data_IF_141082699871
#
_entry.id   IF_141082699871
#
_cell.length_a   1.000
_cell.length_b   1.000
_cell.length_c   1.000
_cell.angle_alpha   90.00
_cell.angle_beta   90.00
_cell.angle_gamma   90.00
#
_symmetry.space_group_name_H-M   'P 1'
#
loop_
_entity.id
_entity.type
_entity.pdbx_description
1 polymer ?
#
# COMPACT_ATOMS: atom_id res chain seq x y z
N UNK A 1 -2.36 -10.42 -22.20
CA UNK A 1 -3.32 -10.91 -21.08
C UNK A 1 -4.54 -11.28 -21.88
N UNK A 2 -5.72 -11.56 -21.12
CA UNK A 2 -7.26 -11.85 -22.28
C UNK A 2 -7.82 -10.67 -22.86
N UNK A 3 -8.09 -10.62 -24.07
CA UNK A 3 -8.58 -9.18 -24.62
C UNK A 3 -9.68 -8.91 -23.95
N UNK A 4 -10.63 -10.36 -23.70
CA UNK A 4 -12.13 -10.05 -22.99
C UNK A 4 -11.86 -9.07 -21.94
N UNK A 5 -11.18 -9.72 -20.85
CA UNK A 5 -11.10 -9.11 -19.76
C UNK A 5 -9.73 -7.61 -19.80
N UNK A 6 -9.91 -6.78 -20.95
CA UNK A 6 -9.32 -5.20 -21.08
C UNK A 6 -8.37 -5.21 -19.87
N UNK A 7 -7.43 -6.06 -19.90
CA UNK A 7 -6.46 -5.38 -18.52
C UNK A 7 -7.11 -5.41 -17.20
N UNK A 8 -8.14 -5.84 -16.87
CA UNK A 8 -8.82 -5.54 -15.71
C UNK A 8 -8.60 -7.03 -15.02
N UNK A 9 -8.11 -6.57 -13.64
CA UNK A 9 -7.99 -7.60 -12.39
C UNK A 9 -8.92 -6.86 -11.26
N UNK A 10 -10.02 -7.41 -11.23
CA UNK A 10 -11.24 -7.17 -10.29
C UNK A 10 -11.43 -8.19 -9.06
N UNK A 11 -11.00 -7.12 -7.87
CA UNK A 11 -10.77 -7.86 -6.52
C UNK A 11 -12.18 -7.13 -5.83
N UNK A 12 -13.05 -8.03 -4.80
CA UNK A 12 -13.77 -7.16 -3.51
C UNK A 12 -13.11 -7.52 -2.58
N UNK A 13 -13.45 -6.13 -2.31
CA UNK A 13 -12.30 -5.78 -1.31
C UNK A 13 -13.27 -5.22 0.52
N UNK A 14 -12.69 -5.11 1.56
CA UNK A 14 -12.96 -4.48 2.52
C UNK A 14 -14.27 -5.15 3.34
N UNK A 15 -14.47 -6.73 2.68
CA UNK A 15 -15.46 -7.33 3.39
C UNK A 15 -14.66 -8.54 4.61
N UNK A 16 -15.66 -8.76 5.27
CA UNK A 16 -15.53 -9.22 7.06
C UNK A 16 -14.06 -9.22 7.61
N UNK A 17 -13.53 -7.89 7.41
CA UNK A 17 -12.68 -7.14 8.36
C UNK A 17 -13.42 -6.68 9.56
N UNK A 18 -14.08 -6.26 9.82
CA UNK A 18 -14.88 -6.25 11.00
C UNK A 18 -14.83 -4.42 10.99
N UNK A 19 -15.85 -4.01 12.34
CA UNK A 19 -15.27 -2.48 12.44
C UNK A 19 -14.24 -1.99 12.86
N UNK A 20 -13.12 -2.56 13.18
CA UNK A 20 -11.29 -2.45 13.29
C UNK A 20 -10.88 -1.81 11.85
N UNK A 21 -11.43 -2.15 11.14
CA UNK A 21 -10.87 -1.92 9.92
C UNK A 21 -11.46 -0.28 9.66
N UNK A 22 -10.72 0.34 9.83
CA UNK A 22 -11.08 1.77 9.19
C UNK A 22 -10.27 2.46 7.71
N UNK A 23 -10.32 3.28 7.63
CA UNK A 23 -9.62 4.07 6.58
C UNK A 23 -7.84 4.03 6.54
N UNK A 24 -7.65 3.98 7.08
CA UNK A 24 -5.88 3.67 7.30
C UNK A 24 -6.02 2.45 6.69
N UNK A 25 -6.56 1.42 7.33
CA UNK A 25 -5.99 0.44 7.01
C UNK A 25 -6.67 -0.09 5.63
N UNK A 26 -7.67 0.52 5.12
CA UNK A 26 -7.87 0.66 3.36
C UNK A 26 -7.10 0.87 2.68
N UNK A 27 -6.63 1.85 3.04
CA UNK A 27 -5.62 2.83 2.50
C UNK A 27 -4.58 1.43 2.16
N UNK A 28 -3.80 0.61 3.20
CA UNK A 28 -2.84 0.39 3.19
C UNK A 28 -3.28 -1.47 2.07
N UNK A 29 -4.75 -1.10 2.06
CA UNK A 29 -5.17 -2.79 1.32
C UNK A 29 -5.12 -2.25 -0.11
N UNK A 30 -5.36 -1.43 -0.18
CA UNK A 30 -5.25 -0.69 -1.41
C UNK A 30 -4.00 -0.69 -2.31
N UNK A 31 -3.40 0.15 -1.71
CA UNK A 31 -1.91 -0.32 -2.05
C UNK A 31 -1.28 -1.11 -2.53
N UNK A 32 -1.44 -2.51 -1.19
CA UNK A 32 -1.32 -3.77 -1.44
C UNK A 32 -1.73 -4.23 -2.80
N UNK A 33 -3.29 -4.48 -2.77
CA UNK A 33 -3.51 -4.98 -4.15
C UNK A 33 -3.45 -4.04 -5.22
N UNK A 34 -2.89 -3.31 -5.18
CA UNK A 34 -2.96 -2.23 -6.82
C UNK A 34 -1.30 -2.20 -7.17
N UNK A 35 -0.53 -2.67 -6.17
CA UNK A 35 1.19 -3.10 -6.21
C UNK A 35 1.17 -4.20 -6.39
N UNK A 36 -0.10 -4.85 -6.70
CA UNK A 36 -0.20 -6.66 -7.33
C UNK A 36 -1.04 -6.33 -8.41
N UNK A 37 -1.50 -5.68 -8.72
CA UNK A 37 -2.13 -5.43 -10.69
C UNK A 37 -3.52 -5.53 -10.37
N UNK A 38 -4.20 -5.50 -9.40
CA UNK A 38 -5.49 -5.05 -9.02
C UNK A 38 -5.77 -3.60 -9.64
N UNK A 39 -6.48 -2.94 -10.43
CA UNK A 39 -6.83 -1.96 -10.86
C UNK A 39 -8.54 -1.84 -11.48
N UNK A 40 -9.29 -2.74 -10.28
CA UNK A 40 -10.66 -2.59 -10.34
C UNK A 40 -10.92 -2.67 -8.85
N UNK A 41 -11.23 -2.45 -7.98
CA UNK A 41 -11.48 -2.86 -6.40
C UNK A 41 -12.93 -2.36 -6.18
N UNK A 42 -13.64 -3.37 -6.13
CA UNK A 42 -15.06 -3.13 -5.73
C UNK A 42 -15.29 -3.30 -4.34
N UNK A 43 -15.58 -2.46 -3.52
CA UNK A 43 -15.44 -1.92 -1.98
C UNK A 43 -17.19 -2.70 -1.38
N UNK A 44 -17.19 -3.88 -0.41
CA UNK A 44 -17.99 -4.76 -0.06
C UNK A 44 -17.83 -4.19 1.38
N UNK A 45 -18.95 -3.82 1.84
CA UNK A 45 -19.99 -2.95 1.15
C UNK A 45 -21.29 -1.81 1.61
N UNK A 46 -21.52 -1.29 0.93
CA UNK A 46 -23.07 -1.01 1.30
C UNK A 46 -23.98 -1.60 1.85
N UNK A 47 -24.21 -1.72 3.12
CA UNK A 47 -25.69 -2.77 3.20
C UNK A 47 -27.02 -2.11 3.52
N UNK A 48 -27.90 -2.23 2.86
CA UNK A 48 -29.17 -1.83 2.85
C UNK A 48 -29.86 -1.94 4.50
N UNK A 49 -29.59 -3.17 5.37
CA UNK A 49 -30.00 -3.64 6.60
C UNK A 49 -29.76 -2.91 7.55
N UNK A 50 -30.37 -2.23 8.16
CA UNK A 50 -30.66 -1.43 9.35
C UNK A 50 -29.31 -1.50 10.51
N UNK A 51 -28.77 -0.56 10.60
CA UNK A 51 -27.75 -0.77 11.48
C UNK A 51 -27.99 -1.24 13.18
N UNK A 52 -27.75 -1.83 14.14
CA UNK A 52 -26.58 -2.57 13.80
C UNK A 52 -26.46 -4.29 12.46
N UNK A 53 -25.45 -4.10 12.11
CA UNK A 53 -25.50 -5.45 11.07
C UNK A 53 -24.42 -6.36 10.97
N UNK A 54 -24.34 -7.53 11.56
CA UNK A 54 -23.49 -7.92 11.73
C UNK A 54 -23.01 -8.93 10.35
N UNK A 55 -23.37 -9.00 9.54
CA UNK A 55 -22.97 -9.58 8.66
C UNK A 55 -21.89 -8.82 7.57
N UNK A 56 -20.25 -9.80 8.09
CA UNK A 56 -19.55 -8.98 7.18
C UNK A 56 -19.12 -8.07 7.24
N UNK A 57 -19.04 -6.89 8.43
CA UNK A 57 -18.82 -5.69 8.70
C UNK A 57 -17.07 -5.65 8.26
N UNK A 58 -16.90 -4.22 7.87
CA UNK A 58 -17.86 -2.86 7.76
C UNK A 58 -18.89 -2.64 6.63
N UNK A 59 -19.66 -2.02 7.06
CA UNK A 59 -20.84 -1.41 6.33
C UNK A 59 -20.36 0.25 5.93
N UNK A 60 -19.42 0.82 4.65
CA UNK A 60 -19.44 1.90 5.17
C UNK A 60 -19.78 3.16 5.54
N UNK A 61 -21.51 2.83 5.08
CA UNK A 61 -22.52 4.13 5.28
C UNK A 61 -22.75 3.95 6.44
N UNK A 62 -23.37 2.30 6.90
CA UNK A 62 -23.92 2.14 8.27
C UNK A 62 -24.86 3.03 8.58
N UNK A 63 -26.03 3.55 7.78
CA UNK A 63 -27.00 4.68 7.83
C UNK A 63 -26.62 5.91 8.64
N UNK A 64 -25.53 6.25 8.76
CA UNK A 64 -25.01 7.57 8.99
C UNK A 64 -24.44 6.81 10.40
N UNK A 65 -24.48 6.09 10.88
CA UNK A 65 -23.39 5.37 12.26
C UNK A 65 -22.17 4.97 11.86
N UNK A 66 -21.61 4.84 10.72
CA UNK A 66 -20.11 5.11 10.41
C UNK A 66 -19.24 6.20 10.94
N UNK A 67 -18.60 6.92 11.86
CA UNK A 67 -18.34 8.50 11.82
C UNK A 67 -16.95 8.39 10.87
N UNK A 68 -16.72 7.55 10.16
CA UNK A 68 -15.50 7.90 9.19
C UNK A 68 -16.17 7.95 7.98
N UNK A 69 -17.74 7.40 7.51
CA UNK A 69 -18.04 8.15 6.32
C UNK A 69 -17.85 9.17 5.87
N UNK A 70 -17.65 10.19 6.38
CA UNK A 70 -17.63 11.42 5.96
C UNK A 70 -16.32 11.63 5.18
N UNK A 71 -15.19 11.05 5.60
CA UNK A 71 -14.13 11.05 5.10
C UNK A 71 -13.67 9.55 4.26
N UNK A 72 -14.91 8.59 3.50
CA UNK A 72 -14.32 7.57 3.02
C UNK A 72 -14.07 8.61 1.15
N UNK A 73 -14.82 9.33 0.83
CA UNK A 73 -14.33 10.38 -0.31
C UNK A 73 -12.66 10.31 -0.57
N UNK A 74 -11.91 10.59 0.62
CA UNK A 74 -10.86 10.79 0.36
C UNK A 74 -10.12 9.67 -0.05
N UNK A 75 -10.57 8.73 0.53
CA UNK A 75 -10.02 6.68 0.03
C UNK A 75 -10.40 7.06 -1.02
N UNK A 76 -11.86 6.90 -1.62
CA UNK A 76 -12.36 6.55 -2.71
C UNK A 76 -11.35 7.94 -4.32
N UNK A 77 -10.97 8.84 -3.66
CA UNK A 77 -10.37 9.54 -4.77
C UNK A 77 -9.17 9.21 -5.39
N UNK A 78 -8.03 8.70 -3.66
CA UNK A 78 -6.92 8.55 -4.01
C UNK A 78 -6.81 6.64 -4.62
N UNK A 79 -8.12 5.87 -4.74
CA UNK A 79 -7.84 4.77 -4.98
C UNK A 79 -8.61 4.54 -6.44
N UNK A 80 -9.23 5.43 -6.95
CA UNK A 80 -9.43 6.18 -8.03
C UNK A 80 -8.60 6.34 -8.63
N UNK A 81 -7.70 7.26 -8.82
CA UNK A 81 -6.27 8.08 -9.41
C UNK A 81 -5.32 6.91 -9.48
N UNK A 82 -4.69 5.82 -8.64
CA UNK A 82 -3.71 5.19 -8.28
C UNK A 82 -4.93 3.93 -9.53
N UNK A 83 -5.82 3.50 -9.30
CA UNK A 83 -6.65 2.75 -10.18
C UNK A 83 -6.38 2.84 -12.18
N UNK A 84 -6.71 4.02 -11.91
CA UNK A 84 -6.46 4.60 -13.38
C UNK A 84 -5.08 5.04 -14.02
N UNK A 85 -4.40 5.47 -13.04
CA UNK A 85 -2.43 4.94 -12.86
C UNK A 85 -2.09 4.20 -13.78
N UNK A 86 -2.52 2.80 -12.95
CA UNK A 86 -2.16 1.32 -13.08
C UNK A 86 -3.23 0.79 -14.21
N UNK A 87 -3.73 1.43 -14.96
CA UNK A 87 -4.87 0.76 -15.87
C UNK A 87 -4.41 0.83 -17.72
N UNK A 88 -4.75 0.23 -18.39
CA UNK A 88 -4.46 0.20 -20.45
C UNK A 88 -2.93 0.11 -20.32
N UNK A 89 -1.93 0.59 -19.04
CA UNK A 89 -0.19 -0.59 -19.73
C UNK A 89 -0.38 -1.66 -19.96
N UNK A 90 1.13 -1.89 -19.57
CA UNK A 90 1.54 -3.46 -19.23
C UNK A 90 2.78 -3.41 -17.91
N UNK A 91 2.11 -4.94 -17.42
CA UNK A 91 2.97 -4.64 -16.68
C UNK A 91 4.25 -6.04 -17.04
N UNK A 92 5.96 -5.24 -17.41
CA UNK A 92 6.44 -6.00 -17.69
C UNK A 92 7.84 -6.92 -17.05
N UNK A 93 6.85 -7.74 -16.65
CA UNK A 93 7.22 -8.91 -15.95
C UNK A 93 8.00 -9.93 -16.64
N UNK A 94 9.41 -10.15 -16.04
CA UNK A 94 9.91 -11.10 -17.27
C UNK A 94 10.11 -12.80 -16.55
N UNK A 95 9.50 -12.72 -15.30
CA UNK A 95 9.73 -14.67 -14.47
C UNK A 95 8.49 -14.43 -14.90
N UNK A 96 8.42 -15.87 -15.10
CA UNK A 96 6.92 -16.89 -15.31
C UNK A 96 7.39 -17.92 -13.57
N UNK A 97 6.28 -18.12 -12.99
CA UNK A 97 6.34 -19.18 -11.84
C UNK A 97 5.54 -20.25 -12.19
N UNK A 98 5.71 -21.41 -12.19
CA UNK A 98 4.57 -22.44 -13.00
C UNK A 98 4.07 -22.52 -11.56
N UNK A 99 2.46 -22.58 -11.95
CA UNK A 99 1.46 -23.15 -10.83
C UNK A 99 1.71 -24.82 -10.29
N UNK A 100 2.07 -24.43 -8.94
CA UNK A 100 1.83 -25.93 -8.69
C UNK A 100 1.09 -26.95 -8.61
N UNK A 101 -0.19 -27.01 -9.28
CA UNK A 101 -1.51 -27.60 -8.91
C UNK A 101 -1.13 -28.78 -9.41
N UNK A 102 -0.69 -29.12 -11.06
CA UNK A 102 -0.48 -30.31 -11.50
C UNK A 102 0.92 -31.56 -10.39
N UNK A 103 1.75 -30.64 -9.50
CA UNK A 103 2.61 -31.10 -9.06
C UNK A 103 2.00 -31.89 -7.83
N UNK A 104 0.84 -31.07 -7.57
CA UNK A 104 0.12 -31.72 -5.96
C UNK A 104 -0.76 -32.74 -6.47
N UNK A 105 -1.43 -33.25 -7.53
CA UNK A 105 -1.59 -34.65 -7.37
C UNK A 105 -0.79 -36.00 -8.27
N UNK A 106 0.70 -35.48 -7.96
CA UNK A 106 1.80 -36.31 -8.74
C UNK A 106 3.17 -36.99 -7.54
N UNK A 107 2.64 -35.57 -6.31
CA UNK A 107 3.66 -36.11 -5.44
C UNK A 107 3.68 -34.81 -3.95
N UNK A 108 4.17 -34.75 -3.38
CA UNK A 108 4.66 -33.43 -2.81
C UNK A 108 5.26 -32.36 -3.18
N UNK A 109 4.91 -31.30 -4.07
CA UNK A 109 5.63 -30.49 -4.82
C UNK A 109 5.65 -29.19 -3.79
N UNK A 110 6.90 -28.59 -4.37
CA UNK A 110 6.62 -26.92 -3.61
C UNK A 110 6.07 -26.30 -4.30
N UNK A 111 5.79 -25.67 -2.95
CA UNK A 111 4.46 -24.53 -3.57
C UNK A 111 4.60 -23.06 -4.54
N UNK A 112 4.14 -22.41 -5.29
CA UNK A 112 4.65 -21.24 -5.67
C UNK A 112 4.65 -20.00 -4.78
N UNK A 113 3.87 -19.87 -3.64
CA UNK A 113 3.50 -19.09 -2.66
C UNK A 113 5.22 -18.48 -1.90
N UNK A 114 5.72 -19.63 -1.18
CA UNK A 114 6.99 -19.13 -1.07
C UNK A 114 8.16 -18.72 -2.05
N UNK A 115 8.11 -18.63 -3.56
CA UNK A 115 8.88 -18.58 -4.57
C UNK A 115 8.77 -17.26 -4.57
N UNK A 116 7.08 -16.98 -4.81
CA UNK A 116 6.73 -15.59 -5.05
C UNK A 116 6.75 -14.57 -3.76
N UNK A 117 6.85 -15.01 -2.53
CA UNK A 117 7.24 -14.16 -1.80
C UNK A 117 8.72 -13.96 -1.99
N UNK A 118 9.90 -15.08 -2.14
CA UNK A 118 10.90 -14.64 -2.14
C UNK A 118 11.66 -13.66 -3.52
N UNK A 119 11.05 -13.75 -4.56
CA UNK A 119 11.01 -12.54 -5.43
C UNK A 119 10.39 -11.41 -5.20
N UNK A 120 9.10 -11.17 -4.61
CA UNK A 120 8.65 -9.86 -4.22
C UNK A 120 9.68 -9.37 -3.03
N UNK A 121 10.11 -10.33 -2.04
CA UNK A 121 11.45 -9.51 -0.90
C UNK A 121 12.29 -9.37 -1.29
N UNK A 122 13.07 -9.33 -3.12
CA UNK A 122 14.30 -9.26 -3.82
C UNK A 122 13.58 -7.89 -4.74
N UNK A 123 12.53 -7.33 -4.49
CA UNK A 123 12.02 -6.49 -5.44
C UNK A 123 11.93 -6.56 -6.99
N UNK A 124 11.67 -8.13 -7.18
CA UNK A 124 11.42 -8.98 -8.51
C UNK A 124 9.62 -9.45 -8.41
N UNK A 125 9.14 -8.82 -9.53
CA UNK A 125 8.02 -9.49 -9.76
C UNK A 125 7.96 -10.90 -10.31
N UNK A 126 7.12 -12.09 -10.11
CA UNK A 126 6.75 -12.99 -10.73
C UNK A 126 5.56 -13.30 -11.15
N UNK A 127 5.11 -13.56 -12.47
CA UNK A 127 3.94 -14.22 -12.69
C UNK A 127 3.73 -15.27 -12.42
N UNK A 128 2.48 -15.99 -11.55
CA UNK A 128 1.92 -17.41 -11.61
C UNK A 128 1.21 -17.50 -13.40
N UNK A 129 2.41 -19.18 -13.50
CA UNK A 129 1.56 -19.24 -15.01
C UNK A 129 1.25 -20.81 -14.67
N UNK A 130 -0.10 -20.88 -15.44
CA UNK A 130 -0.91 -22.03 -15.47
C UNK A 130 0.22 -23.47 -16.38
N UNK A 131 0.23 -24.53 -16.36
CA UNK A 131 0.51 -25.41 -17.71
C UNK A 131 -0.22 -25.36 -18.59
N UNK A 132 -1.53 -24.85 -18.84
CA UNK A 132 -2.36 -24.51 -19.97
C UNK A 132 -1.70 -23.66 -21.04
N UNK A 133 -1.37 -22.44 -20.42
CA UNK A 133 -0.91 -21.30 -20.79
C UNK A 133 0.97 -21.28 -21.17
N UNK A 134 1.47 -22.35 -20.20
CA UNK A 134 2.45 -22.30 -20.83
C UNK A 134 2.76 -23.41 -22.24
N UNK A 135 1.61 -24.24 -22.45
CA UNK A 135 1.87 -24.88 -23.32
C UNK A 135 1.26 -24.18 -24.45
N UNK A 136 0.79 -22.76 -24.88
CA UNK A 136 0.43 -22.47 -25.51
C UNK A 136 1.38 -21.12 -25.82
N UNK A 137 2.88 -20.99 -25.14
CA UNK A 137 3.90 -20.40 -25.19
C UNK A 137 4.92 -20.36 -26.23
N UNK A 138 4.98 -19.45 -27.05
CA UNK A 138 5.76 -19.43 -28.32
C UNK A 138 7.17 -18.77 -28.50
N UNK A 139 8.08 -19.73 -28.73
CA UNK A 139 9.55 -19.74 -28.42
C UNK A 139 10.13 -18.11 -29.23
N UNK A 140 10.69 -16.93 -29.30
CA UNK A 140 11.23 -16.57 -30.30
C UNK A 140 12.41 -15.37 -29.32
N UNK A 141 13.37 -15.42 -30.38
CA UNK A 141 14.86 -14.35 -29.59
C UNK A 141 15.04 -14.95 -28.13
N UNK A 142 14.88 -15.98 -27.76
CA UNK A 142 15.60 -16.57 -26.72
C UNK A 142 14.72 -16.17 -25.48
N UNK A 143 13.57 -16.19 -25.71
CA UNK A 143 12.48 -15.87 -24.80
C UNK A 143 11.10 -16.87 -24.91
N UNK A 144 10.35 -16.46 -24.10
CA UNK A 144 8.87 -17.27 -24.42
C UNK A 144 7.91 -16.67 -23.88
N UNK A 145 6.74 -16.25 -25.39
CA UNK A 145 6.07 -15.45 -25.04
C UNK A 145 4.66 -15.87 -24.64
N UNK A 146 4.10 -15.64 -24.17
CA UNK A 146 2.49 -16.13 -23.76
C UNK A 146 1.85 -14.80 -23.79
N UNK A 147 0.73 -15.29 -24.40
CA UNK A 147 -0.30 -13.90 -24.94
C UNK A 147 0.70 -12.56 -25.72
N UNK A 148 1.51 -13.03 -26.31
CA UNK A 148 2.18 -11.54 -26.88
C UNK A 148 3.12 -11.33 -25.49
N UNK A 149 3.39 -11.35 -24.32
CA UNK A 149 4.25 -11.18 -23.16
C UNK A 149 5.18 -11.90 -22.73
N UNK A 150 6.83 -11.03 -23.25
CA UNK A 150 7.71 -11.97 -23.46
C UNK A 150 7.92 -12.32 -21.70
N UNK A 151 8.62 -13.37 -21.52
CA UNK A 151 9.25 -13.80 -20.53
C UNK A 151 10.44 -14.73 -20.73
N UNK A 152 11.42 -14.64 -20.07
CA UNK A 152 12.94 -14.30 -20.44
C UNK A 152 13.24 -15.74 -19.26
N UNK A 153 12.79 -15.96 -17.75
CA UNK A 153 12.85 -17.22 -17.32
C UNK A 153 11.50 -17.92 -16.71
N UNK A 154 11.80 -18.87 -16.47
CA UNK A 154 10.83 -19.89 -15.80
C UNK A 154 11.14 -20.43 -14.74
N UNK A 155 10.52 -20.18 -13.87
CA UNK A 155 10.66 -21.19 -12.38
C UNK A 155 9.87 -21.62 -11.84
N UNK A 156 10.44 -23.35 -11.77
CA UNK A 156 9.59 -24.51 -11.33
C UNK A 156 9.26 -24.58 -10.42
N UNK A 157 8.54 -25.21 -9.43
CA UNK A 157 8.36 -25.36 -8.09
C UNK A 157 9.11 -27.36 -7.80
N UNK A 158 9.43 -27.48 -6.82
CA UNK A 158 9.87 -28.84 -6.77
C UNK A 158 8.92 -29.72 -6.95
N UNK A 159 9.51 -30.71 -7.58
CA UNK A 159 8.21 -31.91 -7.97
C UNK A 159 8.81 -33.29 -8.00
N UNK A 160 7.80 -33.97 -7.26
CA UNK A 160 8.36 -35.59 -7.45
C UNK A 160 8.67 -36.26 -9.15
N UNK A 161 7.22 -35.81 -9.54
CA UNK A 161 7.04 -36.12 -10.98
C UNK A 161 6.32 -34.77 -11.74
N UNK A 162 6.35 -34.69 -13.20
CA UNK A 162 5.23 -34.24 -13.94
C UNK A 162 5.66 -35.05 -15.43
N UNK A 163 4.17 -34.66 -15.90
CA UNK A 163 3.29 -35.45 -17.18
C UNK A 163 4.47 -35.70 -18.02
N UNK A 164 4.52 -36.51 -18.99
CA UNK A 164 5.49 -36.38 -19.81
C UNK A 164 5.51 -35.25 -20.87
N UNK A 165 3.42 -34.58 -21.14
CA UNK A 165 3.75 -33.50 -22.01
C UNK A 165 4.26 -31.98 -21.34
N UNK A 166 3.89 -31.82 -19.96
CA UNK A 166 4.40 -30.80 -19.33
C UNK A 166 5.82 -30.66 -19.42
N UNK A 167 6.65 -31.66 -18.93
CA UNK A 167 8.21 -31.94 -18.91
C UNK A 167 8.68 -31.29 -20.57
N UNK A 168 8.29 -31.85 -21.62
CA UNK A 168 8.45 -31.73 -23.33
C UNK A 168 8.39 -30.29 -23.12
N UNK A 169 6.84 -29.31 -22.51
CA UNK A 169 6.70 -27.79 -22.71
C UNK A 169 7.84 -27.39 -21.85
N UNK A 170 8.53 -27.91 -20.89
CA UNK A 170 9.14 -26.99 -19.67
C UNK A 170 10.58 -27.37 -21.00
N UNK A 171 10.92 -28.37 -21.40
CA UNK A 171 12.23 -28.93 -22.12
C UNK A 171 12.44 -27.45 -23.36
N UNK A 172 11.44 -27.07 -23.82
CA UNK A 172 11.25 -25.80 -25.03
C UNK A 172 11.92 -24.76 -24.16
N UNK A 173 11.59 -23.96 -23.33
CA UNK A 173 11.97 -22.95 -22.33
C UNK A 173 13.12 -22.93 -22.46
N UNK A 174 14.05 -21.34 -22.86
CA UNK A 174 15.11 -20.99 -23.16
C UNK A 174 15.95 -21.31 -22.06
N UNK A 175 15.05 -20.70 -20.22
CA UNK A 175 16.33 -20.30 -19.67
C UNK A 175 14.98 -21.01 -18.17
N UNK A 176 15.37 -22.37 -17.47
CA UNK A 176 14.43 -22.65 -16.10
C UNK A 176 15.34 -23.08 -15.09
N UNK A 177 15.16 -22.24 -13.84
CA UNK A 177 15.41 -22.58 -12.43
C UNK A 177 14.06 -23.66 -12.17
N UNK A 178 14.66 -24.78 -11.36
CA UNK A 178 14.04 -25.75 -10.80
C UNK A 178 14.46 -25.63 -9.43
N UNK A 179 13.55 -24.93 -8.29
CA UNK A 179 13.28 -25.04 -6.79
C UNK A 179 13.70 -26.20 -6.24
N UNK A 180 14.65 -26.29 -5.42
CA UNK A 180 15.31 -27.23 -4.52
C UNK A 180 15.34 -28.76 -5.35
N UNK A 181 14.56 -29.15 -5.93
CA UNK A 181 14.75 -30.39 -7.30
C UNK A 181 13.79 -30.29 -8.58
N UNK A 182 14.50 -30.99 -9.20
CA UNK A 182 13.65 -31.66 -10.88
C UNK A 182 12.85 -32.63 -10.43
N UNK A 183 11.99 -32.79 -11.28
CA UNK A 183 11.04 -33.68 -11.70
C UNK A 183 11.93 -35.07 -12.15
N UNK A 184 12.04 -36.29 -11.11
CA UNK A 184 12.43 -37.49 -11.36
C UNK A 184 12.56 -37.99 -13.20
N UNK A 185 11.41 -37.56 -13.19
CA UNK A 185 11.13 -38.45 -15.04
C UNK A 185 11.99 -37.12 -15.65
N UNK A 186 11.97 -35.95 -15.48
CA UNK A 186 12.65 -34.78 -16.40
C UNK A 186 14.06 -35.13 -16.74
N UNK A 187 14.24 -34.61 -18.32
CA UNK A 187 15.72 -35.02 -18.62
C UNK A 187 15.99 -33.77 -19.45
N UNK A 188 15.22 -32.80 -19.25
CA UNK A 188 15.80 -31.70 -20.18
C UNK A 188 16.50 -31.05 -19.26
N UNK A 189 17.21 -29.59 -20.29
CA UNK A 189 17.90 -28.36 -19.58
C UNK A 189 17.12 -28.05 -18.46
N UNK A 190 18.01 -26.88 -17.56
CA UNK A 190 17.71 -26.27 -16.84
C UNK A 190 18.07 -26.28 -15.69
N UNK A 191 18.85 -25.38 -14.42
CA UNK A 191 19.65 -25.53 -13.21
C UNK A 191 18.61 -25.69 -11.91
N UNK A 192 19.43 -26.48 -11.28
CA UNK A 192 18.50 -26.75 -9.69
C UNK A 192 19.16 -25.62 -9.17
N UNK A 193 18.58 -24.99 -8.07
CA UNK A 193 18.68 -24.03 -7.05
C UNK A 193 17.84 -23.95 -5.98
N UNK A 194 18.28 -23.57 -4.73
CA UNK A 194 17.63 -23.52 -3.67
C UNK A 194 17.06 -22.52 -3.55
N UNK A 195 15.61 -22.92 -2.89
CA UNK A 195 15.14 -21.32 -2.44
C UNK A 195 15.50 -20.78 -1.90
N UNK A 196 16.77 -20.93 -0.49
CA UNK A 196 17.30 -19.91 -0.23
C UNK A 196 17.91 -18.72 -0.69
N UNK A 197 18.80 -19.56 -1.99
CA UNK A 197 19.67 -18.54 -3.11
C UNK A 197 18.87 -17.95 -4.50
N UNK A 198 17.66 -18.50 -4.66
CA UNK A 198 16.63 -18.16 -5.48
C UNK A 198 16.75 -16.54 -5.23
N UNK A 199 17.18 -15.85 -4.50
CA UNK A 199 16.27 -14.43 -4.18
C UNK A 199 18.01 -13.43 -4.80
N UNK A 200 19.27 -13.70 -4.69
CA UNK A 200 20.76 -13.90 -5.44
C UNK A 200 20.65 -14.27 -7.48
N UNK A 201 20.16 -15.18 -7.23
CA UNK A 201 19.61 -15.74 -8.71
C UNK A 201 19.07 -14.61 -9.77
N UNK A 202 18.09 -13.90 -8.80
CA UNK A 202 16.75 -12.91 -9.49
C UNK A 202 16.96 -11.70 -9.44
N UNK A 203 18.26 -11.42 -8.78
CA UNK A 203 18.77 -9.61 -8.92
C UNK A 203 18.82 -9.34 -10.46
N UNK A 204 19.34 -9.60 -11.40
CA UNK A 204 19.46 -9.11 -12.83
C UNK A 204 18.07 -8.35 -13.22
N UNK A 205 17.03 -8.83 -12.62
CA UNK A 205 15.92 -8.55 -12.93
C UNK A 205 15.43 -7.92 -12.55
N UNK A 206 15.76 -7.03 -11.46
CA UNK A 206 15.15 -6.17 -10.70
C UNK A 206 14.99 -4.52 -11.50
N UNK A 207 14.35 -3.83 -11.53
CA UNK A 207 13.86 -2.27 -12.22
C UNK A 207 14.45 -1.18 -11.32
N UNK A 208 14.50 -1.34 -10.02
CA UNK A 208 15.03 -0.45 -8.76
C UNK A 208 15.86 -1.53 -8.23
N UNK A 209 17.01 -0.94 -7.51
CA UNK A 209 18.47 -1.65 -7.12
C UNK A 209 18.50 -1.09 -6.13
N UNK A 210 17.76 -1.47 -4.73
CA UNK A 210 18.27 -0.80 -3.26
C UNK A 210 19.26 -0.66 -2.77
N UNK A 211 19.92 -0.39 -2.38
CA UNK A 211 21.57 -0.84 -1.23
C UNK A 211 21.66 -1.55 -0.57
N UNK A 212 20.10 -2.30 -0.25
CA UNK A 212 20.06 -3.39 0.80
C UNK A 212 18.73 -4.17 0.17
N UNK A 213 19.12 -5.40 1.03
CA UNK A 213 17.26 -6.22 0.68
C UNK A 213 17.00 -5.38 1.57
N UNK A 214 15.25 -5.30 1.06
CA UNK A 214 14.54 -4.53 1.96
C UNK A 214 13.10 -5.63 1.52
N UNK A 215 13.12 -6.60 2.56
CA UNK A 215 11.59 -7.62 2.55
C UNK A 215 10.42 -7.04 2.55
N UNK A 216 10.02 -5.47 3.02
CA UNK A 216 9.19 -5.36 2.90
C UNK A 216 8.66 -3.97 2.35
N UNK A 217 9.67 -3.64 1.29
CA UNK A 217 9.57 -2.67 0.08
C UNK A 217 9.01 -3.47 -0.85
N UNK A 218 7.87 -3.05 -1.52
CA UNK A 218 7.44 -3.89 -2.78
C UNK A 218 7.28 -2.79 -3.87
N UNK A 219 7.71 -3.47 -4.92
CA UNK A 219 8.18 -2.17 -6.64
C UNK A 219 7.29 -2.94 -7.28
N UNK A 220 6.36 -1.71 -7.41
CA UNK A 220 5.35 -2.55 -8.82
C UNK A 220 5.63 -1.50 -10.02
N UNK A 221 6.06 -2.31 -11.11
CA UNK A 221 7.06 -1.21 -12.33
C UNK A 221 5.66 -1.67 -13.09
N UNK A 222 5.34 -0.45 -13.95
CA UNK A 222 4.51 -0.57 -14.84
C UNK A 222 4.70 0.57 -16.41
N UNK A 223 4.31 0.31 -17.70
CA UNK A 223 4.53 0.63 -18.87
C UNK A 223 3.35 1.55 -19.21
N UNK A 224 3.16 2.78 -19.17
CA UNK A 224 1.80 3.41 -19.85
C UNK A 224 2.48 3.85 -21.75
N UNK A 225 1.49 4.52 -22.14
CA UNK A 225 1.69 4.66 -23.43
C UNK A 225 2.73 5.60 -23.59
N UNK A 226 2.79 6.83 -22.75
CA UNK A 226 3.45 7.68 -22.66
C UNK A 226 4.95 7.84 -21.99
N UNK A 227 4.85 6.99 -21.02
CA UNK A 227 5.64 6.78 -19.61
C UNK A 227 5.92 5.68 -18.93
N UNK A 228 6.76 5.24 -17.78
CA UNK A 228 6.66 4.68 -17.10
C UNK A 228 6.52 4.88 -15.46
N UNK A 229 5.95 3.86 -15.25
CA UNK A 229 5.57 4.32 -13.43
C UNK A 229 5.42 3.57 -12.64
N UNK A 230 6.22 3.36 -11.48
CA UNK A 230 6.22 2.87 -10.46
C UNK A 230 5.84 3.24 -9.46
N UNK A 231 4.97 2.26 -8.41
CA UNK A 231 4.59 1.90 -7.58
C UNK A 231 5.68 1.03 -5.65
N UNK A 232 5.92 2.05 -5.03
CA UNK A 232 7.06 1.75 -3.96
C UNK A 232 6.11 1.48 -2.71
N UNK A 233 5.73 0.25 -2.12
CA UNK A 233 4.97 0.30 -0.77
C UNK A 233 5.55 -0.06 0.03
N UNK A 234 5.76 0.43 1.53
CA UNK A 234 5.95 -0.33 2.87
C UNK A 234 4.96 -1.12 2.83
N UNK A 235 5.07 -2.11 2.84
CA UNK A 235 4.36 -3.69 3.27
C UNK A 235 4.18 -3.71 4.72
N UNK A 236 5.51 -3.11 5.19
CA UNK A 236 5.23 -3.47 6.94
C UNK A 236 4.46 -2.19 7.52
N UNK A 237 3.43 -2.43 8.54
CA UNK A 237 2.54 -2.10 9.52
C UNK A 237 3.31 -1.21 10.95
N UNK A 238 4.48 -1.50 11.11
CA UNK A 238 5.44 -1.51 12.07
C UNK A 238 7.06 -0.76 12.25
N UNK A 239 7.41 -1.39 10.70
CA UNK A 239 9.03 -1.17 10.35
C UNK A 239 8.96 -0.01 9.24
N UNK A 240 9.52 0.96 9.60
CA UNK A 240 9.64 2.01 8.76
C UNK A 240 11.26 1.67 7.47
N UNK A 241 11.13 2.01 6.12
CA UNK A 241 12.14 1.53 5.18
C UNK A 241 12.29 3.20 4.99
N UNK A 242 14.38 3.08 5.53
CA UNK A 242 15.08 3.75 5.12
C UNK A 242 15.94 3.36 4.26
N UNK A 243 16.49 3.87 3.10
CA UNK A 243 17.63 3.47 2.17
C UNK A 243 17.46 4.21 0.57
N UNK A 244 18.70 3.75 -0.20
CA UNK A 244 18.45 5.04 -1.34
C UNK A 244 18.47 3.45 -2.45
N UNK A 245 18.18 3.64 -3.67
CA UNK A 245 18.02 2.74 -4.96
C UNK A 245 18.64 3.72 -5.96
N UNK A 246 19.40 2.68 -7.02
CA UNK A 246 19.43 3.26 -8.45
C UNK A 246 18.11 3.11 -9.09
N UNK A 247 17.98 4.23 -9.91
CA UNK A 247 16.82 4.37 -10.89
C UNK A 247 17.53 4.55 -12.20
N UNK A 248 17.34 4.07 -12.99
CA UNK A 248 17.68 4.76 -14.37
C UNK A 248 17.18 6.09 -15.00
N UNK A 249 17.81 6.83 -15.76
CA UNK A 249 17.12 8.33 -16.27
C UNK A 249 16.48 8.71 -14.37
N UNK A 250 16.63 8.23 -13.85
CA UNK A 250 15.93 9.64 -12.37
C UNK A 250 15.42 11.12 -12.66
N UNK A 251 16.46 11.58 -13.43
CA UNK A 251 16.15 13.09 -13.89
C UNK A 251 14.87 13.39 -14.29
N UNK A 252 14.06 12.10 -15.15
CA UNK A 252 12.65 12.28 -15.70
C UNK A 252 11.67 11.31 -15.01
N UNK A 253 11.66 11.50 -13.78
CA UNK A 253 10.58 10.85 -12.57
C UNK A 253 10.63 12.30 -11.99
N UNK A 254 9.02 12.38 -11.66
CA UNK A 254 8.38 12.96 -10.67
C UNK A 254 7.47 12.22 -9.77
N UNK A 255 7.70 12.48 -8.48
CA UNK A 255 6.80 11.60 -7.39
C UNK A 255 5.13 12.73 -7.59
N UNK A 256 4.08 11.38 -7.81
CA UNK A 256 2.77 11.55 -7.84
C UNK A 256 2.37 11.72 -6.47
N UNK A 257 1.36 12.64 -5.85
CA UNK A 257 0.97 12.83 -4.72
C UNK A 257 -0.65 12.19 -5.01
N UNK A 258 -1.11 10.80 -5.29
CA UNK A 258 -2.09 10.70 -5.16
C UNK A 258 -3.46 11.35 -4.49
N UNK A 259 -3.17 12.01 -3.18
CA UNK A 259 -4.40 12.51 -2.58
C UNK A 259 -4.56 13.76 -2.87
N UNK A 260 -3.23 14.93 -3.26
CA UNK A 260 -3.28 15.90 -3.60
C UNK A 260 -3.35 16.45 -4.85
N UNK A 261 -3.39 14.77 -5.91
CA UNK A 261 -3.41 15.02 -7.36
C UNK A 261 -1.70 15.86 -7.87
N UNK A 262 -0.92 16.18 -7.47
CA UNK A 262 -0.17 16.69 -7.69
C UNK A 262 1.21 16.22 -8.18
N UNK A 263 2.52 17.17 -8.67
CA UNK A 263 3.72 16.37 -9.08
C UNK A 263 4.82 16.75 -8.10
N UNK A 264 5.36 16.26 -7.29
CA UNK A 264 6.53 16.38 -6.66
C UNK A 264 7.56 15.96 -6.65
N UNK A 265 8.96 17.06 -7.21
CA UNK A 265 10.40 16.70 -7.36
C UNK A 265 10.73 15.22 -6.54
N UNK A 266 11.83 14.69 -7.32
CA UNK A 266 12.23 13.49 -6.50
C UNK A 266 13.23 13.44 -5.54
N UNK A 267 13.34 13.61 -4.30
CA UNK A 267 14.56 13.31 -3.53
C UNK A 267 15.54 12.31 -3.74
N UNK A 268 16.46 12.84 -3.94
CA UNK A 268 17.93 12.02 -4.55
C UNK A 268 19.01 12.70 -3.93
N UNK A 269 20.22 11.72 -3.53
CA UNK A 269 21.74 11.98 -3.18
C UNK A 269 22.77 12.74 -3.93
N UNK A 270 23.36 13.06 -3.49
CA UNK A 270 24.29 13.13 -4.40
C UNK A 270 25.35 12.88 -5.31
N UNK A 271 25.01 11.62 -5.13
CA UNK A 271 25.18 9.92 -6.60
C UNK A 271 24.00 9.72 -7.07
N UNK A 272 23.14 10.42 -7.22
CA UNK A 272 21.71 10.41 -8.02
C UNK A 272 20.98 9.18 -8.32
N UNK A 273 20.87 9.13 -6.87
CA UNK A 273 20.39 7.58 -6.26
C UNK A 273 18.70 8.71 -5.56
N UNK A 274 17.63 7.35 -5.95
CA UNK A 274 16.13 7.87 -5.23
C UNK A 274 16.67 7.43 -3.45
N UNK A 275 16.49 8.60 -3.05
CA UNK A 275 15.84 8.32 -1.17
C UNK A 275 14.73 7.54 -1.21
N UNK A 276 14.79 6.31 -1.08
CA UNK A 276 13.39 5.72 -0.19
C UNK A 276 13.35 6.19 1.53
N UNK A 277 12.10 7.25 1.79
CA UNK A 277 11.84 7.32 3.11
C UNK A 277 10.29 6.89 3.33
N UNK A 278 9.82 5.62 3.94
CA UNK A 278 8.74 5.02 3.79
C UNK A 278 8.25 4.35 4.95
N UNK A 279 7.42 5.57 5.96
CA UNK A 279 6.82 4.87 6.96
C UNK A 279 6.02 4.12 6.73
N UNK A 280 5.38 3.00 8.25
CA UNK A 280 4.56 1.98 8.35
C UNK A 280 3.30 2.60 7.68
N UNK A 281 2.53 2.03 6.88
CA UNK A 281 1.40 2.44 5.56
C UNK A 281 1.79 3.53 4.69
N UNK A 282 2.62 3.85 4.31
CA UNK A 282 3.35 4.99 3.41
C UNK A 282 3.50 3.95 1.79
N UNK A 283 3.93 4.42 0.76
CA UNK A 283 3.91 4.29 -0.39
C UNK A 283 4.56 5.84 -0.98
N UNK A 284 5.27 5.59 -2.16
CA UNK A 284 5.45 6.70 -3.16
C UNK A 284 5.81 5.84 -4.39
N UNK A 285 5.18 6.63 -5.28
CA UNK A 285 4.65 6.97 -6.77
C UNK A 285 5.69 7.38 -7.87
N UNK A 286 6.29 6.98 -8.65
CA UNK A 286 7.26 7.65 -9.23
C UNK A 286 5.98 7.24 -10.76
N UNK A 287 6.04 8.74 -11.67
CA UNK A 287 5.57 8.72 -13.01
C UNK A 287 6.69 9.17 -13.90
N UNK A 288 7.15 9.01 -14.83
CA UNK A 288 8.07 9.15 -16.23
C UNK A 288 7.81 11.12 -16.58
N UNK A 289 7.92 12.16 -15.95
CA UNK A 289 7.37 13.49 -16.41
C UNK A 289 8.50 14.56 -16.13
N UNK A 290 8.27 15.75 -16.66
CA UNK A 290 8.88 16.59 -15.99
C UNK A 290 8.27 17.09 -14.91
N UNK A 291 9.10 17.62 -13.86
CA UNK A 291 8.75 18.18 -12.53
C UNK A 291 8.04 19.76 -12.51
N UNK A 292 6.97 19.60 -11.94
CA UNK A 292 5.85 20.61 -12.12
C UNK A 292 5.90 21.65 -11.10
N UNK A 293 6.85 21.21 -9.77
CA UNK A 293 6.67 22.78 -8.75
C UNK A 293 7.84 22.35 -8.02
N UNK A 294 8.76 23.01 -7.07
CA UNK A 294 9.85 22.90 -6.44
C UNK A 294 8.99 21.74 -4.59
N UNK A 295 10.01 21.06 -3.70
CA UNK A 295 9.55 20.33 -2.83
C UNK A 295 9.64 21.16 -1.85
N UNK A 296 8.94 21.36 -0.76
CA UNK A 296 8.85 21.71 0.51
C UNK A 296 9.88 20.67 1.60
N UNK A 297 10.93 20.50 2.13
CA UNK A 297 10.97 20.02 2.86
C UNK A 297 10.68 20.53 4.40
N UNK A 298 10.36 19.76 5.78
CA UNK A 298 10.13 20.17 6.86
C UNK A 298 11.59 20.56 7.30
N UNK A 299 11.41 21.92 7.63
CA UNK A 299 12.73 22.38 8.58
C UNK A 299 13.00 21.87 9.68
N UNK A 300 13.34 23.60 10.50
CA UNK A 300 13.25 23.14 12.24
C UNK A 300 11.73 23.23 12.79
N UNK A 301 12.70 22.25 13.80
CA UNK A 301 11.18 22.32 14.66
C UNK A 301 11.19 23.58 15.74
N UNK A 302 10.14 24.16 15.72
CA UNK A 302 10.05 25.43 15.89
C UNK A 302 9.06 25.40 17.62
N UNK A 303 8.07 24.07 17.93
CA UNK A 303 7.62 24.01 19.10
C UNK A 303 6.63 23.10 19.10
N UNK A 304 5.77 22.89 20.05
CA UNK A 304 5.02 21.41 20.46
C UNK A 304 4.12 21.91 21.49
N UNK A 305 3.35 21.20 21.39
CA UNK A 305 1.98 21.32 21.73
C UNK A 305 1.46 20.72 23.22
N UNK A 306 1.78 21.30 24.01
CA UNK A 306 2.04 20.25 25.68
C UNK A 306 0.32 19.95 26.49
N UNK A 307 -0.75 20.39 25.25
CA UNK A 307 -1.88 20.35 26.12
C UNK A 307 -2.80 20.91 24.98
N UNK A 308 -4.40 20.06 25.48
CA UNK A 308 -5.68 20.63 24.01
C UNK A 308 -6.81 20.64 25.13
N UNK A 309 -7.50 21.48 24.82
CA UNK A 309 -9.04 21.35 25.06
C UNK A 309 -9.42 20.13 24.05
N UNK A 310 -10.63 18.86 24.48
CA UNK A 310 -10.58 18.17 24.15
C UNK A 310 -12.30 17.77 24.01
N UNK A 311 -13.08 17.38 23.20
CA UNK A 311 -14.49 17.20 23.57
C UNK A 311 -14.90 15.95 22.65
N UNK A 312 -15.57 15.06 23.10
CA UNK A 312 -16.44 13.71 21.93
C UNK A 312 -17.07 13.77 21.91
N UNK A 313 -17.77 13.95 20.77
CA UNK A 313 -19.16 13.26 20.12
C UNK A 313 -19.08 11.71 19.55
N UNK A 314 -19.74 11.11 20.73
CA UNK A 314 -20.31 9.54 20.22
C UNK A 314 -20.67 9.22 18.78
N UNK A 315 -20.36 8.39 18.29
CA UNK A 315 -21.04 7.99 16.85
C UNK A 315 -22.64 8.17 16.37
N UNK A 316 -23.37 7.80 18.01
CA UNK A 316 -24.43 7.73 17.83
C UNK A 316 -25.81 9.24 18.54
N UNK A 317 -24.19 10.18 18.52
CA UNK A 317 -24.91 11.24 19.49
C UNK A 317 -24.80 12.67 18.39
N UNK A 318 -25.54 13.86 18.78
CA UNK A 318 -25.73 14.85 17.66
C UNK A 318 -24.55 16.07 18.45
N UNK A 319 -25.07 16.02 19.58
CA UNK A 319 -23.46 17.17 19.74
C UNK A 319 -22.26 16.80 21.24
N UNK A 320 -21.34 17.74 20.94
CA UNK A 320 -20.06 17.28 21.76
C UNK A 320 -20.58 16.98 23.54
N UNK A 321 -19.50 16.19 23.87
CA UNK A 321 -19.18 16.73 25.75
C UNK A 321 -19.36 17.84 25.75
N UNK A 322 -19.06 17.99 27.09
CA UNK A 322 -18.36 19.10 27.79
C UNK A 322 -17.11 19.03 27.73
N UNK A 323 -16.03 20.18 28.02
CA UNK A 323 -14.20 20.15 27.50
C UNK A 323 -13.87 19.52 28.56
N UNK A 324 -12.51 18.77 28.19
CA UNK A 324 -11.56 18.47 29.31
C UNK A 324 -10.32 18.95 28.63
N UNK A 325 -9.10 18.62 29.59
CA UNK A 325 -7.96 18.91 29.10
C UNK A 325 -7.41 17.68 28.66
N UNK A 326 -6.24 17.54 28.07
CA UNK A 326 -5.81 16.40 27.97
C UNK A 326 -3.89 16.46 27.23
N UNK A 327 -3.19 15.90 27.55
CA UNK A 327 -1.96 15.88 26.89
C UNK A 327 -1.45 14.97 26.52
N UNK A 328 -2.07 14.50 25.61
CA UNK A 328 -2.47 13.66 24.40
C UNK A 328 -1.65 12.22 24.90
N UNK A 329 -2.23 11.98 25.76
CA UNK A 329 -2.43 10.59 26.08
C UNK A 329 -3.07 9.72 25.86
N UNK A 330 -3.37 8.21 25.82
CA UNK A 330 -4.19 7.54 25.33
C UNK A 330 -5.42 7.74 25.93
N UNK A 331 -6.49 7.99 25.41
CA UNK A 331 -8.30 8.11 25.87
C UNK A 331 -8.56 6.71 25.55
N UNK A 332 -8.10 5.27 25.76
CA UNK A 332 -8.70 4.40 25.65
C UNK A 332 -9.19 3.76 27.07
N UNK A 333 -8.20 3.72 28.05
CA UNK A 333 -8.59 3.85 29.13
C UNK A 333 -9.37 4.06 29.70
N UNK A 334 -10.04 5.39 29.80
CA UNK A 334 -10.75 6.37 30.33
C UNK A 334 -12.13 6.03 29.31
N UNK A 335 -11.98 6.02 28.14
CA UNK A 335 -13.38 5.36 27.21
C UNK A 335 -13.06 4.42 26.66
N UNK A 336 -13.17 3.05 27.43
CA UNK A 336 -13.07 1.91 26.18
C UNK A 336 -14.06 1.22 24.93
N UNK A 337 -15.48 2.22 25.16
CA UNK A 337 -15.91 1.57 24.28
C UNK A 337 -16.35 2.99 23.54
N UNK A 338 -15.71 4.09 23.17
CA UNK A 338 -15.93 5.30 22.70
C UNK A 338 -15.50 4.70 21.37
N UNK A 339 -16.72 5.00 20.29
CA UNK A 339 -16.72 5.30 18.97
C UNK A 339 -17.01 6.50 18.11
N UNK A 340 -16.35 7.35 17.46
CA UNK A 340 -16.75 8.74 17.13
C UNK A 340 -15.69 9.81 17.11
N UNK A 341 -16.15 11.05 17.08
CA UNK A 341 -15.22 12.39 17.01
C UNK A 341 -14.45 12.81 18.04
N UNK A 342 -13.51 12.93 18.00
CA UNK A 342 -12.67 13.87 19.51
C UNK A 342 -12.16 15.10 18.81
N UNK A 343 -12.38 15.94 19.17
CA UNK A 343 -12.27 17.53 19.03
C UNK A 343 -11.26 18.04 19.75
N UNK A 344 -10.15 18.08 19.33
CA UNK A 344 -9.12 18.74 20.09
C UNK A 344 -9.16 20.51 19.40
N UNK A 345 -8.83 21.04 20.58
CA UNK A 345 -8.71 23.03 20.30
C UNK A 345 -7.44 23.45 21.10
N UNK A 346 -6.39 23.97 20.48
CA UNK A 346 -5.60 24.34 20.94
C UNK A 346 -4.87 25.78 19.85
N UNK A 347 -3.91 26.43 20.64
CA UNK A 347 -3.09 27.67 19.78
C UNK A 347 -2.34 27.24 19.08
N UNK A 348 -1.68 27.93 17.72
CA UNK A 348 -0.56 28.06 17.51
C UNK A 348 0.33 29.90 17.68
N UNK A 349 1.56 29.63 17.39
CA UNK A 349 2.32 30.63 17.29
C UNK A 349 1.94 31.75 16.58
N UNK A 350 1.20 33.12 16.69
CA UNK A 350 1.34 34.39 15.81
C UNK A 350 1.67 34.33 14.35
N UNK A 351 1.36 34.64 13.38
CA UNK A 351 2.48 35.01 12.67
C UNK A 351 3.55 33.88 11.91
N UNK A 352 3.24 32.65 12.10
CA UNK A 352 3.63 31.75 11.18
C UNK A 352 3.18 31.47 9.65
N UNK A 353 4.35 31.60 9.06
CA UNK A 353 4.32 31.16 7.35
C UNK A 353 4.96 29.99 6.64
N UNK A 354 4.42 29.55 5.87
CA UNK A 354 5.13 28.10 5.40
C UNK A 354 5.31 27.16 7.06
N UNK A 355 4.33 26.10 7.69
CA UNK A 355 4.64 25.51 9.11
C UNK A 355 3.83 24.28 8.37
N UNK A 356 4.62 23.39 8.74
CA UNK A 356 4.47 21.70 8.96
C UNK A 356 3.83 21.32 10.79
N UNK A 357 2.44 21.04 10.69
CA UNK A 357 2.14 20.88 12.04
C UNK A 357 1.76 19.34 11.56
N UNK A 358 2.69 18.61 12.81
CA UNK A 358 2.75 16.86 12.39
C UNK A 358 1.87 16.14 13.78
N UNK A 359 1.33 15.15 13.55
CA UNK A 359 0.97 14.47 14.57
C UNK A 359 1.63 13.05 14.12
N UNK A 360 2.43 12.94 15.45
CA UNK A 360 3.35 11.84 15.61
C UNK A 360 2.96 9.99 15.25
N UNK A 361 1.60 10.36 16.32
CA UNK A 361 0.51 9.29 16.16
C UNK A 361 -1.12 9.71 16.54
N UNK A 362 -1.70 9.53 15.53
CA UNK A 362 -3.30 9.61 15.19
C UNK A 362 -3.53 8.54 15.01
N UNK A 363 -5.39 7.94 15.61
CA UNK A 363 -5.72 6.97 15.72
C UNK A 363 -7.35 7.89 15.53
N UNK A 364 -7.70 7.27 14.61
CA UNK A 364 -7.21 7.15 12.91
C UNK A 364 -7.34 8.24 12.22
N UNK A 365 -7.93 8.79 11.54
CA UNK A 365 -8.13 9.84 10.46
C UNK A 365 -8.18 10.77 11.37
N UNK A 366 -7.30 12.09 10.94
CA UNK A 366 -6.98 13.63 11.56
C UNK A 366 -7.60 14.77 10.36
N UNK A 367 -8.42 15.57 10.96
CA UNK A 367 -8.63 16.34 10.00
C UNK A 367 -8.21 17.78 11.03
N UNK A 368 -7.47 19.00 10.11
CA UNK A 368 -6.64 20.02 10.68
C UNK A 368 -7.85 20.93 9.94
N UNK A 369 -8.10 21.80 10.77
CA UNK A 369 -9.16 23.60 10.30
C UNK A 369 -8.17 24.70 10.63
N UNK A 370 -7.72 25.65 9.64
CA UNK A 370 -7.15 26.52 10.23
C UNK A 370 -8.17 27.36 9.27
N UNK A 371 -8.19 28.19 9.66
CA UNK A 371 -8.72 29.67 9.04
C UNK A 371 -9.66 29.77 8.24
N UNK A 372 -10.95 28.49 8.57
CA UNK A 372 -11.48 28.23 7.45
C UNK A 372 -11.30 27.00 6.51
N UNK A 373 -9.76 26.85 6.41
CA UNK A 373 -9.43 25.76 5.89
C UNK A 373 -9.41 24.63 5.84
N UNK A 374 -9.90 23.35 5.60
CA UNK A 374 -10.28 22.08 5.93
C UNK A 374 -8.91 20.83 5.39
N UNK A 375 -8.33 20.41 6.02
CA UNK A 375 -7.55 19.04 5.45
C UNK A 375 -7.75 18.28 6.39
N UNK A 376 -7.43 16.90 5.36
CA UNK A 376 -8.20 15.60 5.54
C UNK A 376 -7.11 14.46 5.70
N UNK A 377 -6.61 13.46 6.56
CA UNK A 377 -5.47 12.61 6.17
C UNK A 377 -6.22 11.38 6.97
N UNK A 378 -6.04 10.44 6.16
CA UNK A 378 -7.00 8.89 6.20
C UNK A 378 -5.58 7.92 7.04
N UNK A 379 -4.22 8.12 7.01
CA UNK A 379 -3.54 7.40 7.14
C UNK A 379 -1.86 7.80 7.24
N UNK A 380 -1.13 7.76 7.95
CA UNK A 380 -0.04 8.72 8.33
C UNK A 380 0.80 8.70 7.08
N UNK A 381 1.79 9.54 7.16
CA UNK A 381 2.00 10.45 8.17
C UNK A 381 0.79 11.76 8.05
N UNK A 382 0.52 12.05 9.37
CA UNK A 382 -0.06 13.11 9.84
C UNK A 382 0.31 14.47 9.84
N UNK A 383 0.93 14.96 8.78
CA UNK A 383 1.25 16.29 8.53
C UNK A 383 0.69 17.11 7.90
N UNK A 384 0.27 18.39 8.18
CA UNK A 384 -0.59 19.66 7.68
C UNK A 384 -0.11 20.21 7.33
N UNK A 385 0.37 21.01 6.26
CA UNK A 385 1.11 22.29 5.69
C UNK A 385 0.16 23.21 5.95
N UNK A 386 0.81 24.21 6.65
CA UNK A 386 -0.04 25.59 7.16
C UNK A 386 0.98 26.95 6.27
N UNK A 387 0.18 26.92 5.33
CA UNK A 387 0.77 28.19 4.38
C UNK A 387 0.62 29.65 5.15
N UNK A 388 -0.25 30.26 5.97
CA UNK A 388 0.02 31.08 6.82
C UNK A 388 -1.48 31.03 7.85
N UNK A 389 -1.19 31.70 8.77
CA UNK A 389 -1.85 31.60 10.21
C UNK A 389 -2.38 33.21 10.59
N UNK A 390 -3.68 32.84 10.21
CA UNK A 390 -4.56 34.26 10.84
C UNK A 390 -4.78 34.51 11.95
N UNK A 391 -5.47 33.86 12.48
CA UNK A 391 -5.96 33.01 13.50
C UNK A 391 -5.50 31.55 14.30
N UNK A 392 -4.73 32.21 15.38
CA UNK A 392 -4.38 31.23 16.08
C UNK A 392 -4.57 29.65 16.80
N UNK A 393 -6.00 30.09 16.61
CA UNK A 393 -7.13 28.63 16.97
C UNK A 393 -6.95 27.56 16.30
N UNK A 394 -6.92 26.50 16.44
CA UNK A 394 -6.86 25.13 15.66
C UNK A 394 -7.93 24.21 16.17
N UNK A 395 -8.88 23.87 15.31
CA UNK A 395 -9.52 22.57 15.48
C UNK A 395 -8.45 21.43 14.91
N UNK A 396 -9.01 20.28 15.96
CA UNK A 396 -8.12 18.89 14.94
C UNK A 396 -9.50 17.75 15.07
N UNK A 397 -9.77 17.27 14.57
CA UNK A 397 -10.53 16.02 14.92
C UNK A 397 -9.84 14.80 13.99
N UNK A 398 -10.21 14.26 15.40
CA UNK A 398 -9.82 12.91 15.44
C UNK A 398 -10.99 11.47 15.20
N UNK A 399 -11.06 11.10 13.81
CA UNK A 399 -12.46 10.08 14.32
C UNK A 399 -11.82 8.66 14.25
N UNK A 400 -12.84 8.17 15.24
CA UNK A 400 -12.14 6.56 15.50
C UNK A 400 -13.02 5.44 14.49
N UNK A 401 -12.63 4.30 14.74
CA UNK A 401 -13.86 3.04 13.80
C UNK A 401 -14.98 3.01 15.27
N UNK A 402 -15.84 1.98 14.32
CA UNK A 402 -16.72 1.58 15.43
C UNK A 402 -16.26 0.31 16.26
N UNK A 403 -15.39 -0.03 16.48
CA UNK A 403 -14.74 -1.59 17.11
C UNK A 403 -14.74 -1.42 18.14
N UNK A 404 -14.89 -0.82 18.37
CA UNK A 404 -14.69 -0.52 20.81
C UNK A 404 -16.26 -0.51 20.80
N UNK A 405 -17.15 0.45 20.07
CA UNK A 405 -18.41 0.33 20.46
C UNK A 405 -18.95 -0.64 19.90
N UNK A 406 -19.24 -1.46 18.96
CA UNK A 406 -19.65 -2.57 18.11
C UNK A 406 -19.56 -3.80 18.81
N UNK A 407 -17.87 -4.21 19.51
CA UNK A 407 -17.38 -5.13 19.57
C UNK A 407 -17.32 -6.83 19.20
N UNK A 408 -17.62 -6.76 17.57
CA UNK A 408 -18.58 -7.62 16.60
C UNK A 408 -16.79 -9.11 16.73
N UNK A 409 -17.56 -10.11 16.05
CA UNK A 409 -16.75 -11.50 15.98
C UNK A 409 -15.04 -11.02 15.35
N UNK A 410 -15.33 -10.35 13.77
CA UNK A 410 -13.96 -10.40 13.02
C UNK A 410 -13.27 -9.13 13.68
N UNK A 411 -13.66 -8.26 14.43
CA UNK A 411 -12.35 -7.37 14.86
C UNK A 411 -11.70 -7.94 15.89
N UNK A 412 -12.43 -9.05 16.74
CA UNK A 412 -11.79 -9.93 17.89
C UNK A 412 -9.73 -10.30 17.49
N UNK A 413 -9.68 -10.12 16.01
CA UNK A 413 -8.55 -10.56 15.93
C UNK A 413 -7.70 -9.49 15.47
N UNK A 414 -8.35 -8.50 15.23
CA UNK A 414 -7.14 -7.37 14.99
C UNK A 414 -7.17 -6.09 16.50
N UNK A 415 -5.84 -5.58 16.97
CA UNK A 415 -5.47 -5.05 18.06
C UNK A 415 -6.16 -3.84 17.64
N UNK A 416 -7.13 -3.59 19.15
CA UNK A 416 -7.56 -2.57 18.75
C UNK A 416 -6.50 -1.17 19.53
N UNK A 417 -6.48 -0.30 18.31
CA UNK A 417 -5.76 0.70 18.09
C UNK A 417 -5.87 2.02 19.50
N UNK A 418 -4.88 2.17 19.84
CA UNK A 418 -5.16 3.41 21.20
C UNK A 418 -6.50 4.66 20.38
N UNK A 419 -6.87 5.65 21.44
CA UNK A 419 -7.84 6.61 21.12
C UNK A 419 -7.08 7.88 20.94
N UNK A 420 -7.22 8.73 19.82
CA UNK A 420 -6.93 10.14 19.95
C UNK A 420 -5.38 10.29 19.41
N UNK A 421 -4.87 11.30 19.14
CA UNK A 421 -3.74 12.04 19.67
C UNK A 421 -2.89 11.28 20.53
N UNK A 422 -1.68 10.80 20.36
CA UNK A 422 -1.21 10.15 21.62
C UNK A 422 0.60 10.76 20.70
N UNK A 423 1.22 11.66 21.92
CA UNK A 423 2.21 12.28 21.73
C UNK A 423 2.01 14.09 21.37
N UNK A 424 3.00 14.53 21.82
CA UNK A 424 2.51 16.23 21.06
C UNK A 424 2.86 16.10 19.56
N UNK A 425 1.41 17.22 19.82
CA UNK A 425 1.58 17.47 18.34
C UNK A 425 2.92 18.48 18.20
N UNK A 426 3.05 18.59 16.94
CA UNK A 426 4.96 19.25 16.78
C UNK A 426 4.61 19.89 15.85
N UNK A 427 5.50 21.36 15.29
CA UNK A 427 5.49 22.14 14.70
C UNK A 427 6.78 22.53 13.83
N UNK A 428 6.49 22.66 12.55
CA UNK A 428 8.21 22.91 11.98
C UNK A 428 7.78 24.08 10.80
N UNK A 429 8.97 24.68 10.69
CA UNK A 429 8.86 25.50 9.96
C UNK A 429 9.42 25.23 8.27
N UNK A 430 8.77 25.14 7.12
CA UNK A 430 9.17 24.30 6.15
C UNK A 430 10.50 25.57 5.49
N UNK A 431 11.22 25.19 4.89
CA UNK A 431 12.47 25.50 4.32
C UNK A 431 12.10 26.04 2.65
#
# INVERSE_FOLDING_TARGET
>A
MNSDKYGAVMCEAFGAYGWGEGLKLMKWITDFMISHGVNYIVPHAFGPKKFPDWDCPPHFYAHGMNPQFEHFGVWSRYADRLAHLFSNGSHPTRIGVLYHAVGEWTGNPGKDAPILKVLEQNQVDGTLISEHYLKKAEIKDGQYLINGNPFDLLIVPAATYLPAWLNEEIARIPNVLFVDEKPSNYHGKGEVISLADLGQAVQPYRSIVPVNVIPFLRVYEYDQPDGKAYFLMNTSITEPIHTTAALPDLDSFAIYDAFANTLLPVNHTKDSQIEIDLQPYESLILVQTAPESPSHTAGILVGAIDQAEVRLKSFNEQEFCAPFTTDFSNLAAQYPRFSGTLRYYFELPEGLENAVLTFPQAFETVTVRVDGQEQTKIAPPYAFVIEKIQNPAIEVDVVTTLARSQRELFSQFIPLEPIGLLGKPELYELN
#
